data_IF_349762850079
#
_entry.id   IF_349762850079
#
_cell.length_a   1.000
_cell.length_b   1.000
_cell.length_c   1.000
_cell.angle_alpha   90.00
_cell.angle_beta   90.00
_cell.angle_gamma   90.00
#
_symmetry.space_group_name_H-M   'P 1'
#
loop_
_entity.id
_entity.type
_entity.pdbx_description
1 polymer ?
#
# COMPACT_ATOMS: atom_id res chain seq x y z
N UNK A 1 -14.15 9.60 -15.10
CA UNK A 1 -13.19 10.96 -14.79
C UNK A 1 -14.44 11.85 -14.72
N UNK A 2 -15.85 12.20 -15.53
CA UNK A 2 -16.85 13.02 -15.43
C UNK A 2 -16.75 13.50 -13.37
N UNK A 3 -16.85 12.60 -12.68
CA UNK A 3 -17.07 12.22 -11.50
C UNK A 3 -15.94 13.10 -10.46
N UNK A 4 -14.56 12.76 -11.22
CA UNK A 4 -13.56 13.33 -10.63
C UNK A 4 -13.81 15.00 -11.11
N UNK A 5 -13.93 15.34 -12.28
CA UNK A 5 -13.95 16.69 -12.86
C UNK A 5 -15.33 17.39 -12.29
N UNK A 6 -16.12 16.71 -11.68
CA UNK A 6 -17.21 17.83 -11.02
C UNK A 6 -16.73 18.35 -9.52
N UNK A 7 -15.89 19.69 -9.79
CA UNK A 7 -15.61 20.13 -8.11
C UNK A 7 -16.49 21.03 -7.30
N UNK A 8 -17.61 21.03 -7.94
CA UNK A 8 -19.04 21.86 -7.21
C UNK A 8 -19.52 20.32 -6.22
N UNK A 9 -19.82 19.35 -7.04
CA UNK A 9 -20.04 18.07 -6.38
C UNK A 9 -19.55 17.74 -5.36
N UNK A 10 -18.36 17.33 -5.36
CA UNK A 10 -16.65 17.03 -4.54
C UNK A 10 -16.68 18.11 -3.34
N UNK A 11 -17.03 19.33 -3.48
CA UNK A 11 -16.77 20.06 -3.06
C UNK A 11 -17.97 20.43 -1.69
N UNK A 12 -19.44 19.93 -2.02
CA UNK A 12 -20.30 19.84 -1.31
C UNK A 12 -20.69 18.81 -0.76
N UNK A 13 -19.82 17.44 -1.55
CA UNK A 13 -20.17 15.93 -0.53
C UNK A 13 -19.23 15.83 0.33
N UNK A 14 -18.14 16.42 0.58
CA UNK A 14 -16.81 16.28 1.48
C UNK A 14 -16.35 15.32 1.75
N UNK A 15 -17.14 14.55 2.83
CA UNK A 15 -16.51 13.35 3.18
C UNK A 15 -17.58 12.28 2.89
N UNK A 16 -18.62 12.67 2.69
CA UNK A 16 -19.97 11.70 2.16
C UNK A 16 -19.87 10.69 1.99
N UNK A 17 -18.74 10.61 0.54
CA UNK A 17 -18.39 9.43 -0.14
C UNK A 17 -17.50 8.17 0.97
N UNK A 18 -17.30 8.22 1.81
CA UNK A 18 -16.70 7.44 2.59
C UNK A 18 -17.32 7.40 4.60
N UNK A 19 -18.39 7.96 4.47
CA UNK A 19 -18.96 8.41 5.81
C UNK A 19 -19.49 6.99 6.06
N UNK A 20 -19.73 5.83 5.33
CA UNK A 20 -20.44 4.74 5.70
C UNK A 20 -19.22 3.83 6.14
N UNK A 21 -18.24 3.93 6.00
CA UNK A 21 -16.84 3.34 6.69
C UNK A 21 -16.35 4.02 7.76
N UNK A 22 -16.33 4.89 7.59
CA UNK A 22 -15.96 5.90 8.99
C UNK A 22 -17.21 5.65 9.74
N UNK A 23 -18.00 5.48 9.62
CA UNK A 23 -19.25 5.53 10.80
C UNK A 23 -19.26 3.87 11.62
N UNK A 24 -18.88 2.81 10.77
CA UNK A 24 -18.64 1.68 10.84
C UNK A 24 -17.36 1.32 11.78
N UNK A 25 -16.41 2.03 11.15
CA UNK A 25 -15.12 1.92 12.14
C UNK A 25 -15.24 2.68 13.11
N UNK A 26 -15.95 3.71 13.41
CA UNK A 26 -16.63 4.71 14.99
C UNK A 26 -17.29 3.79 15.87
N UNK A 27 -17.78 2.71 15.06
CA UNK A 27 -18.89 1.48 15.75
C UNK A 27 -18.65 0.62 16.71
N UNK A 28 -16.55 0.64 16.09
CA UNK A 28 -15.71 -0.47 16.58
C UNK A 28 -15.67 -0.88 17.73
N UNK A 29 -16.62 -1.94 18.26
CA UNK A 29 -16.71 -2.64 19.71
C UNK A 29 -15.62 -3.46 20.16
N UNK A 30 -15.07 -4.91 19.65
CA UNK A 30 -14.04 -5.43 19.73
C UNK A 30 -13.47 -6.28 18.87
N UNK A 31 -12.19 -7.19 19.04
CA UNK A 31 -11.80 -7.38 18.31
C UNK A 31 -11.76 -8.24 17.07
N UNK A 32 -12.71 -9.59 17.16
CA UNK A 32 -13.47 -9.66 16.26
C UNK A 32 -13.94 -8.95 14.95
N UNK A 33 -14.61 -8.19 15.23
CA UNK A 33 -15.55 -7.09 14.64
C UNK A 33 -13.67 -6.23 13.79
N UNK A 34 -12.76 -5.94 14.81
CA UNK A 34 -11.61 -5.37 14.05
C UNK A 34 -11.30 -6.49 12.58
N UNK A 35 -10.53 -7.96 13.18
CA UNK A 35 -10.20 -8.47 11.79
C UNK A 35 -10.94 -8.74 10.96
N UNK A 36 -12.40 -8.62 10.62
CA UNK A 36 -13.05 -8.27 9.93
C UNK A 36 -13.12 -7.13 9.01
N UNK A 37 -13.03 -6.33 9.83
CA UNK A 37 -12.98 -4.76 8.84
C UNK A 37 -11.51 -4.67 8.46
N UNK A 38 -10.37 -5.26 9.15
CA UNK A 38 -9.20 -5.42 8.38
C UNK A 38 -9.30 -5.63 6.90
N UNK A 39 -9.81 -6.96 7.18
CA UNK A 39 -9.78 -7.80 6.06
C UNK A 39 -10.57 -7.24 4.98
N UNK A 40 -11.30 -6.23 4.88
CA UNK A 40 -12.52 -5.41 4.52
C UNK A 40 -12.05 -4.16 4.12
N UNK A 41 -11.38 -3.60 4.29
CA UNK A 41 -10.45 -2.76 4.02
C UNK A 41 -9.14 -3.35 3.55
N UNK A 42 -8.13 -4.04 3.61
CA UNK A 42 -7.72 -4.29 2.42
C UNK A 42 -8.25 -4.93 1.25
N UNK A 43 -9.03 -5.78 0.99
CA UNK A 43 -9.99 -5.71 -0.59
C UNK A 43 -10.10 -4.61 -1.16
N UNK A 44 -10.47 -3.74 -0.41
CA UNK A 44 -10.57 -2.25 -0.82
C UNK A 44 -9.35 -1.72 -1.34
N UNK A 45 -8.26 -1.88 -0.94
CA UNK A 45 -6.68 -1.42 -1.09
C UNK A 45 -6.05 -0.79 -0.23
N UNK A 46 -7.27 -0.52 0.96
CA UNK A 46 -6.97 0.20 2.60
C UNK A 46 -5.86 -0.79 3.30
N UNK A 47 -4.60 -0.45 3.48
CA UNK A 47 -3.67 -1.49 4.08
C UNK A 47 -3.42 -0.47 5.74
N UNK A 48 -3.66 -1.05 6.40
CA UNK A 48 -3.50 -0.65 7.53
C UNK A 48 -2.17 -0.98 8.26
N UNK A 49 -2.10 -2.40 8.70
CA UNK A 49 -0.64 -2.74 9.13
C UNK A 49 0.53 -3.48 8.12
N UNK A 50 0.56 -4.94 7.76
CA UNK A 50 1.10 -6.09 6.71
C UNK A 50 0.06 -6.25 6.07
N UNK A 51 0.18 -5.78 4.49
CA UNK A 51 -0.30 -6.57 3.31
C UNK A 51 -0.34 -8.18 3.20
N UNK A 52 -1.48 -8.43 3.06
CA UNK A 52 -1.31 -9.87 2.92
C UNK A 52 -1.58 -10.01 1.33
N UNK A 53 -1.01 -11.08 0.40
CA UNK A 53 -1.74 -10.98 -1.15
C UNK A 53 -1.13 -12.20 -1.77
N UNK A 54 -1.51 -12.43 -2.75
CA UNK A 54 -1.45 -13.79 -3.11
C UNK A 54 -0.55 -13.72 -4.65
N UNK A 55 0.68 -14.68 -4.74
CA UNK A 55 1.74 -14.51 -5.83
C UNK A 55 2.56 -15.82 -5.87
N UNK A 56 3.49 -15.91 -6.46
CA UNK A 56 4.56 -16.89 -7.12
C UNK A 56 5.05 -16.86 -5.76
N UNK A 57 5.11 -18.70 -5.53
CA UNK A 57 5.95 -18.98 -4.55
C UNK A 57 7.45 -18.62 -4.77
N UNK A 58 8.38 -18.00 -4.20
CA UNK A 58 9.84 -17.72 -4.60
C UNK A 58 10.52 -18.81 -5.20
N UNK A 59 10.35 -19.73 -4.14
CA UNK A 59 10.85 -21.39 -4.31
C UNK A 59 10.49 -22.43 -5.21
N UNK A 60 9.33 -21.87 -5.55
CA UNK A 60 8.09 -22.94 -6.52
C UNK A 60 7.22 -22.23 -7.58
N UNK A 61 7.88 -21.34 -8.63
CA UNK A 61 6.80 -20.65 -9.46
C UNK A 61 5.93 -21.07 -10.18
N UNK A 62 5.89 -22.51 -9.78
CA UNK A 62 4.77 -22.73 -10.30
C UNK A 62 3.17 -22.95 -9.37
N UNK A 63 3.62 -22.76 -8.04
CA UNK A 63 2.77 -22.20 -7.29
C UNK A 63 2.60 -21.08 -6.94
N UNK A 64 1.34 -20.48 -7.09
CA UNK A 64 0.64 -19.34 -5.66
C UNK A 64 0.90 -19.90 -4.40
N UNK A 65 1.22 -18.78 -3.49
CA UNK A 65 1.30 -18.52 -2.23
C UNK A 65 0.70 -17.50 -1.88
N UNK A 66 0.04 -17.76 -0.44
CA UNK A 66 -0.36 -16.85 0.38
C UNK A 66 0.79 -16.13 0.92
N UNK A 67 1.24 -14.64 0.91
CA UNK A 67 2.51 -13.92 1.71
C UNK A 67 2.03 -13.28 2.34
N UNK A 68 2.78 -12.42 3.47
CA UNK A 68 3.00 -11.26 4.34
C UNK A 68 4.25 -10.38 3.80
N UNK A 69 3.53 -9.09 3.71
CA UNK A 69 4.44 -8.16 3.54
C UNK A 69 4.72 -7.00 4.28
N UNK A 70 5.70 -6.61 5.06
CA UNK A 70 6.11 -5.11 5.64
C UNK A 70 5.30 -3.57 5.13
N UNK A 71 4.71 -3.05 5.51
CA UNK A 71 3.81 -1.95 4.85
C UNK A 71 3.04 -1.24 5.93
N UNK A 72 1.97 -0.53 5.71
CA UNK A 72 1.47 0.76 6.31
C UNK A 72 2.09 1.90 7.16
N UNK A 73 3.22 2.30 6.95
CA UNK A 73 3.85 3.77 7.12
C UNK A 73 3.14 4.37 6.36
N UNK A 74 2.36 5.33 6.70
CA UNK A 74 1.91 6.43 5.85
C UNK A 74 3.23 7.33 5.24
N UNK A 75 4.17 7.40 5.73
CA UNK A 75 5.91 8.34 5.34
C UNK A 75 6.72 7.49 4.07
N UNK A 76 5.95 6.01 4.32
CA UNK A 76 6.29 4.81 3.72
C UNK A 76 8.04 4.35 4.60
N UNK A 77 8.55 5.13 4.66
CA UNK A 77 10.03 4.68 5.22
C UNK A 77 10.29 4.57 6.47
N UNK A 78 10.86 3.54 7.10
CA UNK A 78 11.21 3.53 8.47
C UNK A 78 12.04 4.88 9.15
N UNK A 79 12.92 5.28 8.36
CA UNK A 79 13.69 6.22 8.58
C UNK A 79 13.22 7.56 9.04
N UNK A 80 12.24 8.34 8.22
CA UNK A 80 11.15 9.38 8.99
C UNK A 80 10.83 9.29 10.20
N UNK A 81 10.47 7.90 11.05
CA UNK A 81 9.80 7.96 11.99
C UNK A 81 11.29 7.99 12.98
N UNK A 82 12.18 7.48 12.82
CA UNK A 82 13.12 7.05 13.82
C UNK A 82 14.65 7.86 13.51
N UNK A 83 14.76 8.25 12.37
CA UNK A 83 16.23 9.30 12.49
C UNK A 83 15.88 10.74 13.03
N UNK A 84 17.05 11.50 14.07
CA UNK A 84 16.75 12.32 14.36
C UNK A 84 17.51 13.98 13.73
N UNK A 85 17.78 13.78 12.40
CA UNK A 85 18.63 14.74 11.77
C UNK A 85 17.09 15.61 11.44
N UNK A 86 17.75 17.05 11.19
CA UNK A 86 16.81 18.39 11.37
C UNK A 86 16.02 18.22 9.83
N UNK A 87 16.57 17.60 8.75
CA UNK A 87 15.54 17.12 7.70
C UNK A 87 14.29 16.36 7.89
N UNK A 88 14.22 14.93 8.50
CA UNK A 88 13.82 14.11 8.81
C UNK A 88 13.04 14.57 9.81
N UNK A 89 13.24 15.28 10.88
CA UNK A 89 12.85 15.98 12.26
C UNK A 89 11.28 16.78 11.65
N UNK A 90 12.05 17.51 10.57
CA UNK A 90 11.09 18.65 9.73
C UNK A 90 9.91 17.98 9.18
N UNK A 91 10.12 16.78 8.51
CA UNK A 91 8.85 16.23 7.96
C UNK A 91 8.05 15.64 9.04
N UNK A 92 8.71 14.54 9.88
CA UNK A 92 8.19 14.82 11.15
C UNK A 92 7.31 15.26 11.46
N UNK A 93 7.46 16.35 11.60
CA UNK A 93 6.64 17.57 12.77
C UNK A 93 5.49 17.57 11.53
N UNK A 94 6.00 18.17 10.53
CA UNK A 94 4.91 18.40 8.76
C UNK A 94 3.62 17.43 9.08
N UNK A 95 4.18 16.19 8.77
CA UNK A 95 3.60 14.84 9.13
C UNK A 95 2.65 14.89 10.31
N UNK A 96 2.98 15.25 11.40
CA UNK A 96 2.02 15.52 12.68
C UNK A 96 1.31 16.59 12.68
N UNK A 97 1.17 17.72 11.71
CA UNK A 97 0.42 18.56 11.45
C UNK A 97 -0.83 18.29 10.21
N UNK A 98 -0.60 17.35 9.21
CA UNK A 98 -0.74 17.12 8.17
C UNK A 98 -1.72 16.17 8.74
N UNK A 99 -2.10 14.87 9.40
CA UNK A 99 -2.70 13.83 10.04
C UNK A 99 -3.64 14.82 10.69
N UNK A 100 -2.83 15.86 11.64
CA UNK A 100 -4.21 16.20 12.68
C UNK A 100 -5.53 17.37 11.64
N UNK A 101 -4.97 17.83 10.85
CA UNK A 101 -5.35 18.40 9.87
C UNK A 101 -6.16 18.14 9.11
N UNK A 102 -6.05 16.80 8.27
CA UNK A 102 -7.07 15.55 7.72
C UNK A 102 -8.07 15.19 8.44
N UNK A 103 -7.97 14.72 10.18
CA UNK A 103 -9.17 14.38 10.89
C UNK A 103 -10.09 15.81 10.56
N UNK A 104 -9.40 17.31 11.25
CA UNK A 104 -10.70 18.25 11.30
C UNK A 104 -11.03 18.54 10.14
N UNK A 105 -10.42 18.55 8.78
CA UNK A 105 -11.49 18.21 7.39
C UNK A 105 -12.29 17.11 6.81
N UNK A 106 -11.96 16.12 7.62
CA UNK A 106 -12.92 15.03 8.00
C UNK A 106 -14.19 15.06 8.45
N UNK A 107 -14.03 16.16 10.11
CA UNK A 107 -15.02 16.62 10.70
C UNK A 107 -14.88 16.62 12.13
N UNK A 108 -13.98 16.10 12.61
CA UNK A 108 -13.95 15.40 13.53
C UNK A 108 -13.30 16.69 14.19
N UNK A 109 -13.47 16.87 15.59
CA UNK A 109 -13.32 17.84 16.82
C UNK A 109 -11.53 18.32 16.85
N UNK A 110 -10.95 19.39 17.31
CA UNK A 110 -9.64 19.62 17.89
C UNK A 110 -9.17 18.60 18.54
N UNK A 111 -9.98 17.74 20.06
CA UNK A 111 -9.44 16.99 20.59
C UNK A 111 -9.20 15.63 20.12
N UNK A 112 -10.53 15.10 19.28
CA UNK A 112 -10.27 13.76 18.58
C UNK A 112 -9.11 13.92 17.85
N UNK A 113 -8.96 14.68 16.50
CA UNK A 113 -7.88 14.95 15.11
C UNK A 113 -6.82 14.85 16.51
N UNK A 114 -6.75 15.69 17.09
CA UNK A 114 -5.22 15.69 17.98
C UNK A 114 -4.42 14.14 18.70
N UNK A 115 -5.97 13.51 19.07
CA UNK A 115 -5.53 12.51 19.34
C UNK A 115 -5.30 11.54 18.63
N UNK A 116 -5.73 11.33 17.37
CA UNK A 116 -6.12 10.52 16.38
C UNK A 116 -4.09 10.70 16.04
N UNK A 117 -3.94 11.82 15.74
CA UNK A 117 -2.65 11.93 15.57
C UNK A 117 -1.61 11.12 15.97
N UNK A 118 -1.63 12.01 17.46
CA UNK A 118 -1.05 10.76 18.56
C UNK A 118 -0.83 9.38 18.48
N UNK A 119 -2.33 9.02 18.05
CA UNK A 119 -2.54 7.12 17.78
C UNK A 119 -1.87 6.80 16.66
N UNK A 120 -1.50 8.12 15.66
CA UNK A 120 -0.89 7.52 14.24
C UNK A 120 0.43 7.46 14.80
N UNK A 121 1.03 8.50 14.72
CA UNK A 121 2.63 8.16 15.68
C UNK A 121 3.20 7.34 16.19
N UNK A 122 2.19 6.92 17.49
CA UNK A 122 2.69 6.28 17.75
C UNK A 122 2.78 4.46 17.58
N UNK A 123 1.66 3.90 16.52
CA UNK A 123 1.37 2.88 15.98
C UNK A 123 2.46 2.73 15.08
N UNK A 124 2.27 3.53 13.56
CA UNK A 124 3.61 4.07 12.72
C UNK A 124 4.71 3.96 13.23
N UNK A 125 5.51 4.54 14.65
CA UNK A 125 6.85 4.22 15.33
C UNK A 125 6.98 2.78 15.68
N UNK A 126 5.77 2.43 16.03
CA UNK A 126 5.96 0.83 16.76
C UNK A 126 6.55 -0.07 15.78
N UNK A 127 6.01 0.05 14.53
CA UNK A 127 5.81 -0.31 13.32
C UNK A 127 7.29 -0.59 12.68
N UNK A 128 7.54 0.87 12.63
CA UNK A 128 8.85 1.44 11.74
C UNK A 128 10.19 0.89 12.58
N UNK A 129 10.20 0.48 13.76
CA UNK A 129 11.01 0.22 15.08
C UNK A 129 11.49 -1.76 14.66
N UNK A 130 10.29 -2.11 13.97
CA UNK A 130 10.36 -3.57 13.36
C UNK A 130 10.32 -3.95 12.11
N UNK A 131 10.13 -2.88 11.38
CA UNK A 131 10.64 -2.74 10.04
C UNK A 131 12.45 -3.24 9.55
N UNK A 132 12.35 -3.84 8.10
CA UNK A 132 13.63 -3.86 7.42
C UNK A 132 13.65 -2.92 7.05
N UNK A 133 15.05 -2.22 6.52
CA UNK A 133 15.44 -1.23 5.58
C UNK A 133 15.58 -1.55 4.19
N UNK A 134 15.57 -0.72 3.88
CA UNK A 134 15.26 -1.10 1.56
C UNK A 134 16.38 -1.78 1.12
N UNK A 135 17.85 -1.60 2.12
CA UNK A 135 18.80 -2.60 1.88
C UNK A 135 18.98 -4.41 2.46
N UNK A 136 18.22 -4.24 3.57
CA UNK A 136 17.55 -5.89 4.25
C UNK A 136 16.43 -6.54 3.36
N UNK A 137 15.67 -5.66 2.89
CA UNK A 137 14.57 -5.99 2.04
C UNK A 137 15.03 -6.89 0.78
N UNK A 138 16.42 -6.68 0.25
CA UNK A 138 16.57 -6.91 -0.97
C UNK A 138 16.92 -8.81 -0.76
N UNK A 139 17.43 -9.62 0.51
CA UNK A 139 17.91 -10.74 1.19
C UNK A 139 16.67 -11.26 0.60
N UNK A 140 16.59 -11.86 -0.44
CA UNK A 140 15.03 -12.67 -0.73
C UNK A 140 15.17 -14.16 0.54
N UNK A 141 16.41 -14.34 0.84
CA UNK A 141 16.09 -15.82 1.51
C UNK A 141 16.06 -15.03 3.07
N UNK A 142 16.29 -14.51 3.29
CA UNK A 142 15.66 -13.37 4.84
C UNK A 142 14.02 -13.13 4.57
N UNK A 143 13.74 -12.31 3.39
CA UNK A 143 12.44 -12.96 3.04
C UNK A 143 11.26 -13.91 2.89
N UNK A 144 11.96 -14.89 3.35
CA UNK A 144 10.79 -16.53 2.79
C UNK A 144 10.71 -17.15 4.14
N UNK A 145 10.12 -16.75 4.39
CA UNK A 145 10.07 -17.38 5.87
C UNK A 145 8.29 -18.27 5.67
N UNK A 146 8.47 -19.68 4.97
CA UNK A 146 7.08 -20.54 5.20
C UNK A 146 7.24 -21.42 5.99
N UNK A 147 6.10 -21.22 6.30
CA UNK A 147 5.29 -21.92 7.74
C UNK A 147 3.90 -22.43 7.31
N UNK A 148 3.97 -24.00 8.20
CA UNK A 148 1.99 -23.90 8.06
C UNK A 148 1.30 -22.71 8.84
N UNK A 149 0.05 -23.13 8.82
CA UNK A 149 -0.93 -22.55 9.48
C UNK A 149 -1.09 -22.84 11.09
N UNK A 150 -0.35 -23.98 10.98
CA UNK A 150 -0.57 -24.39 12.81
C UNK A 150 0.83 -23.40 13.43
N UNK A 151 1.58 -23.51 12.77
CA UNK A 151 2.81 -23.24 12.94
C UNK A 151 2.86 -21.37 13.07
N UNK A 152 1.75 -20.72 12.11
CA UNK A 152 1.79 -19.54 12.06
C UNK A 152 0.88 -19.09 13.63
N UNK A 153 -0.14 -19.81 13.78
CA UNK A 153 -1.07 -19.50 14.98
C UNK A 153 -0.05 -19.59 15.99
N UNK A 154 0.83 -20.65 15.82
CA UNK A 154 1.55 -20.79 17.23
C UNK A 154 2.62 -19.41 17.65
N UNK A 155 2.97 -19.21 16.57
CA UNK A 155 4.26 -17.96 16.28
C UNK A 155 2.87 -16.59 16.47
N UNK A 156 2.31 -16.66 16.19
CA UNK A 156 1.32 -15.48 16.23
C UNK A 156 -0.12 -15.42 16.96
N UNK A 157 -0.27 -15.82 18.71
CA UNK A 157 -1.22 -16.29 19.09
C UNK A 157 -2.63 -15.41 19.00
N UNK A 158 -1.91 -13.78 19.52
CA UNK A 158 -2.98 -12.81 19.46
C UNK A 158 -3.91 -12.51 18.04
N UNK A 159 -3.40 -12.81 16.75
CA UNK A 159 -4.08 -12.83 16.02
C UNK A 159 -4.90 -13.53 15.35
N UNK A 160 -6.28 -12.93 14.99
CA UNK A 160 -6.89 -13.81 14.65
C UNK A 160 -7.12 -14.15 13.19
N UNK A 161 -6.34 -15.34 13.00
CA UNK A 161 -6.43 -15.45 11.87
C UNK A 161 -7.15 -16.04 10.92
N UNK A 162 -8.12 -16.73 11.52
CA UNK A 162 -9.29 -17.37 10.85
C UNK A 162 -10.43 -15.98 10.15
N UNK A 163 -10.60 -15.26 11.51
CA UNK A 163 -11.37 -14.25 11.01
C UNK A 163 -10.65 -13.37 10.07
N UNK A 164 -9.87 -12.72 9.75
CA UNK A 164 -8.90 -12.49 9.00
C UNK A 164 -9.38 -12.46 7.30
N UNK A 165 -8.45 -14.00 7.70
CA UNK A 165 -8.29 -14.67 6.28
C UNK A 165 -10.07 -15.07 5.57
N UNK A 166 -10.99 -15.39 7.03
CA UNK A 166 -12.30 -15.35 6.12
C UNK A 166 -12.63 -14.29 5.36
N UNK A 167 -12.92 -12.82 6.09
CA UNK A 167 -12.69 -11.32 5.78
C UNK A 167 -11.96 -11.62 4.48
N UNK A 168 -11.18 -11.86 4.21
CA UNK A 168 -10.07 -11.45 2.75
C UNK A 168 -10.81 -12.58 1.40
N UNK A 169 -11.50 -13.57 2.40
CA UNK A 169 -12.60 -14.38 1.43
C UNK A 169 -11.66 -15.77 0.81
N UNK A 170 -10.25 -15.54 1.62
CA UNK A 170 -9.20 -16.64 1.45
C UNK A 170 -9.78 -17.76 2.31
N UNK A 171 -10.03 -19.66 1.92
CA UNK A 171 -10.59 -20.60 2.65
C UNK A 171 -9.12 -21.57 2.18
N UNK A 172 -9.29 -22.37 2.99
CA UNK A 172 -8.51 -23.73 2.88
C UNK A 172 -6.42 -23.46 3.25
N UNK A 173 -6.20 -22.49 3.93
CA UNK A 173 -5.16 -21.58 3.11
C UNK A 173 -4.17 -22.49 4.39
N UNK A 174 -3.10 -23.47 3.29
CA UNK A 174 -2.59 -24.86 4.54
C UNK A 174 -1.16 -24.06 5.01
N UNK A 175 -0.56 -23.76 4.01
CA UNK A 175 0.59 -22.76 4.01
C UNK A 175 0.92 -20.70 4.11
N UNK A 176 1.89 -20.07 4.68
CA UNK A 176 2.01 -18.88 4.27
C UNK A 176 3.43 -18.42 4.27
N UNK A 177 3.75 -17.41 3.22
CA UNK A 177 5.26 -17.02 3.83
C UNK A 177 5.06 -15.77 4.05
N UNK A 178 5.77 -15.54 5.56
CA UNK A 178 6.00 -14.64 5.92
C UNK A 178 7.42 -13.38 5.73
N UNK A 179 6.96 -12.43 4.85
CA UNK A 179 8.19 -11.71 4.50
C UNK A 179 8.96 -11.16 5.65
N UNK A 180 8.50 -10.87 6.36
CA UNK A 180 9.41 -9.81 7.93
C UNK A 180 8.23 -10.05 8.65
N UNK A 181 8.86 -11.51 9.88
CA UNK A 181 8.40 -12.21 10.89
C UNK A 181 8.19 -11.14 11.70
N UNK A 182 9.30 -10.19 11.78
CA UNK A 182 9.12 -8.95 13.04
C UNK A 182 8.49 -8.08 12.95
N UNK A 183 8.08 -7.47 12.04
CA UNK A 183 6.88 -6.44 11.16
C UNK A 183 5.79 -7.15 12.11
N UNK A 184 5.30 -8.42 11.24
CA UNK A 184 4.22 -8.95 11.37
C UNK A 184 3.84 -9.36 12.89
N UNK A 185 5.32 -9.76 13.36
CA UNK A 185 5.16 -9.87 15.29
C UNK A 185 4.79 -8.62 15.85
N UNK A 186 5.03 -7.47 15.46
CA UNK A 186 4.87 -6.10 16.36
C UNK A 186 3.12 -5.31 15.94
N UNK A 187 2.78 -6.08 14.36
CA UNK A 187 1.62 -5.51 13.82
C UNK A 187 0.29 -6.51 15.21
N UNK A 188 0.60 -7.61 15.12
CA UNK A 188 0.08 -8.13 16.25
C UNK A 188 -0.23 -8.20 17.69
N UNK A 189 1.18 -7.52 18.10
CA UNK A 189 1.34 -6.98 19.31
C UNK A 189 0.36 -5.69 19.27
N UNK A 190 0.60 -5.01 18.14
CA UNK A 190 -0.28 -3.70 18.43
C UNK A 190 -2.18 -3.65 18.28
N UNK A 191 -2.15 -4.47 17.47
CA UNK A 191 -3.45 -5.10 17.40
C UNK A 191 -3.63 -5.80 18.65
N UNK A 192 -3.43 -6.56 19.37
CA UNK A 192 -3.44 -7.09 21.15
C UNK A 192 -3.64 -5.72 22.00
N UNK A 193 -2.67 -5.36 22.00
CA UNK A 193 -2.46 -4.23 23.39
C UNK A 193 -2.82 -2.72 22.84
N UNK A 194 -3.31 -2.49 21.72
CA UNK A 194 -3.77 -1.41 21.82
C UNK A 194 -5.33 -1.07 21.89
N UNK A 195 -6.00 0.23 22.84
CA UNK A 195 -7.12 0.34 23.10
C UNK A 195 -8.15 -0.19 21.64
N UNK A 196 -9.30 -0.33 21.50
CA UNK A 196 -10.22 -0.86 20.52
C UNK A 196 -10.48 0.70 19.71
N UNK A 197 -10.95 1.70 21.22
CA UNK A 197 -10.87 2.92 20.55
C UNK A 197 -9.50 3.63 19.62
N UNK A 198 -8.75 3.58 20.12
CA UNK A 198 -7.51 3.60 19.32
C UNK A 198 -7.10 3.06 18.19
N UNK A 199 -7.15 1.50 17.89
CA UNK A 199 -7.56 0.88 16.61
C UNK A 199 -8.44 1.46 15.56
N UNK A 200 -10.06 2.08 16.15
CA UNK A 200 -10.92 2.92 15.54
C UNK A 200 -10.28 4.29 15.17
N UNK A 201 -9.29 4.39 15.30
CA UNK A 201 -9.20 5.89 15.07
C UNK A 201 -7.54 5.98 14.32
N UNK A 202 -6.97 4.86 14.14
CA UNK A 202 -5.76 4.17 13.40
C UNK A 202 -6.60 4.15 12.05
N UNK A 203 -7.44 2.99 12.04
CA UNK A 203 -8.06 2.71 10.93
C UNK A 203 -8.87 3.65 10.07
N UNK A 204 -9.48 4.75 10.83
CA UNK A 204 -9.95 6.32 10.50
C UNK A 204 -9.33 6.59 9.63
N UNK A 205 -8.10 7.10 10.02
CA UNK A 205 -6.91 7.92 9.79
C UNK A 205 -6.32 6.92 8.13
N UNK A 206 -6.10 5.39 8.00
CA UNK A 206 -5.92 5.10 6.74
C UNK A 206 -7.12 5.16 5.48
N UNK A 207 -8.16 5.11 6.00
CA UNK A 207 -9.19 5.34 5.11
C UNK A 207 -9.35 6.59 4.69
N UNK A 208 -9.29 8.09 5.64
CA UNK A 208 -9.10 9.32 5.62
C UNK A 208 -7.97 9.13 4.53
N UNK A 209 -6.95 9.16 4.39
CA UNK A 209 -5.36 9.04 3.60
C UNK A 209 -5.55 8.43 2.57
N UNK A 210 -5.97 7.50 2.42
CA UNK A 210 -6.14 6.52 0.81
C UNK A 210 -7.39 7.34 0.23
N UNK A 211 -8.32 8.11 0.84
CA UNK A 211 -9.35 8.48 -0.16
C UNK A 211 -9.35 10.16 -0.22
N UNK A 212 -8.59 10.72 0.68
CA UNK A 212 -7.84 11.77 0.32
C UNK A 212 -8.21 12.94 -0.85
N UNK A 213 -7.38 12.03 -1.92
CA UNK A 213 -6.84 12.41 -3.08
C UNK A 213 -8.03 12.73 -3.91
N UNK A 214 -9.06 11.97 -3.52
CA UNK A 214 -10.36 12.02 -4.46
C UNK A 214 -11.57 12.61 -3.72
N UNK A 215 -11.19 13.03 -2.79
CA UNK A 215 -12.70 13.57 -1.64
C UNK A 215 -12.65 15.44 -2.56
N UNK A 216 -13.39 15.99 -1.52
CA UNK A 216 -12.85 17.23 -1.82
C UNK A 216 -11.93 18.22 -1.79
N UNK A 217 -11.63 19.77 -2.23
CA UNK A 217 -10.11 20.33 -2.77
C UNK A 217 -9.77 20.94 -1.59
N UNK A 218 -10.21 20.49 -0.60
CA UNK A 218 -9.29 20.76 0.78
C UNK A 218 -8.64 19.96 1.12
N UNK A 219 -8.83 18.57 1.33
CA UNK A 219 -8.55 17.23 1.42
C UNK A 219 -7.65 17.07 0.41
N UNK A 220 -7.88 16.77 -0.67
CA UNK A 220 -6.79 16.87 -2.04
C UNK A 220 -5.92 17.99 -1.85
N UNK A 221 -5.96 19.07 -1.72
CA UNK A 221 -4.46 20.39 -1.26
C UNK A 221 -3.92 19.67 0.00
N UNK A 222 -4.78 19.50 0.98
CA UNK A 222 -3.67 19.20 2.08
C UNK A 222 -2.75 17.89 1.73
N UNK A 223 -3.20 16.87 1.10
CA UNK A 223 -2.90 15.72 1.04
C UNK A 223 -1.79 15.67 -0.14
N UNK A 224 -1.76 16.98 -1.17
CA UNK A 224 -0.55 17.08 -1.80
C UNK A 224 0.54 17.80 -1.51
N UNK A 225 0.42 19.21 -0.25
CA UNK A 225 0.74 19.85 0.50
C UNK A 225 1.65 19.23 1.29
N UNK A 226 1.60 17.74 2.01
CA UNK A 226 2.30 17.02 2.83
C UNK A 226 3.30 15.93 1.48
N UNK A 227 2.32 15.42 1.18
CA UNK A 227 3.28 13.96 0.16
C UNK A 227 3.61 14.64 -1.34
N UNK A 228 3.30 15.60 -1.84
CA UNK A 228 4.05 15.83 -3.04
C UNK A 228 5.09 17.29 -2.79
N UNK A 229 4.47 18.56 -1.45
CA UNK A 229 5.16 19.12 -1.75
C UNK A 229 6.51 19.34 -0.79
N UNK A 230 5.65 18.72 0.58
CA UNK A 230 6.62 19.03 1.52
C UNK A 230 7.86 17.38 1.07
N UNK A 231 7.18 16.66 1.46
CA UNK A 231 8.49 15.22 0.84
C UNK A 231 8.71 14.84 -0.47
N UNK A 232 8.49 15.62 -1.64
CA UNK A 232 8.78 15.13 -2.73
C UNK A 232 9.53 16.68 -3.62
N UNK A 233 9.20 18.08 -3.14
CA UNK A 233 9.94 19.29 -3.59
C UNK A 233 8.64 19.53 -4.67
N UNK A 234 7.24 18.61 -5.08
CA UNK A 234 6.60 19.14 -6.02
C UNK A 234 6.30 20.47 -5.92
N UNK A 235 5.92 21.76 -6.36
CA UNK A 235 5.40 23.13 -6.38
C UNK A 235 4.03 23.25 -6.47
N UNK A 236 4.00 21.99 -7.66
CA UNK A 236 2.68 22.58 -8.17
C UNK A 236 1.64 21.55 -8.44
N UNK A 237 0.15 21.74 -8.35
CA UNK A 237 -0.34 20.17 -8.55
C UNK A 237 -0.77 20.30 -9.74
N UNK A 238 -0.97 18.93 -10.20
CA UNK A 238 -1.34 18.84 -11.97
C UNK A 238 -2.73 19.34 -11.66
N UNK A 239 -2.99 19.76 -13.16
CA UNK A 239 -4.77 20.59 -13.30
C UNK A 239 -5.35 18.87 -13.53
N UNK A 240 -6.96 19.60 -13.12
CA UNK A 240 -7.95 18.25 -12.33
C UNK A 240 -7.93 17.71 -13.54
N UNK A 241 -8.25 18.00 -14.55
CA UNK A 241 -7.86 17.14 -15.72
C UNK A 241 -6.74 16.12 -15.82
N UNK A 242 -5.79 16.14 -15.88
CA UNK A 242 -5.00 15.30 -15.99
C UNK A 242 -4.90 14.11 -14.57
N UNK A 243 -5.17 14.75 -13.57
CA UNK A 243 -5.83 13.69 -11.97
C UNK A 243 -6.21 13.01 -12.55
N UNK A 244 -7.89 13.69 -13.07
CA UNK A 244 -8.68 12.63 -13.31
C UNK A 244 -8.52 11.58 -14.10
N UNK A 245 -7.97 11.79 -15.03
CA UNK A 245 -7.24 10.95 -16.43
C UNK A 245 -5.89 9.70 -15.79
N UNK A 246 -5.35 10.38 -14.78
CA UNK A 246 -4.51 9.37 -14.32
C UNK A 246 -5.55 8.53 -13.23
N UNK A 247 -6.14 8.97 -12.60
CA UNK A 247 -7.56 7.50 -11.70
C UNK A 247 -8.21 6.76 -13.13
N UNK A 248 -8.99 7.58 -13.97
CA UNK A 248 -9.23 6.20 -15.06
C UNK A 248 -8.09 5.50 -15.12
N UNK A 249 -6.65 6.23 -15.71
CA UNK A 249 -6.18 5.18 -16.12
C UNK A 249 -5.57 4.09 -15.34
N UNK A 250 -5.43 4.45 -13.98
CA UNK A 250 -5.08 3.81 -12.69
C UNK A 250 -6.39 2.47 -12.01
N UNK A 251 -7.46 3.22 -12.65
CA UNK A 251 -8.61 2.04 -12.26
C UNK A 251 -8.75 1.35 -13.25
N UNK A 252 -8.57 1.59 -14.66
CA UNK A 252 -9.40 0.66 -15.61
C UNK A 252 -8.57 0.60 -16.87
N UNK A 253 -7.10 0.96 -16.56
CA UNK A 253 -5.84 0.97 -17.06
C UNK A 253 -5.82 0.44 -18.85
N UNK A 254 -6.20 -1.36 -18.74
CA UNK A 254 -6.56 -1.77 -19.94
C UNK A 254 -7.69 -2.06 -20.60
N UNK A 255 -8.80 -1.15 -20.55
CA UNK A 255 -9.59 -0.40 -21.02
C UNK A 255 -9.89 0.52 -21.27
N UNK A 256 -9.33 1.64 -21.14
CA UNK A 256 -8.58 2.80 -21.69
C UNK A 256 -7.79 2.80 -22.89
N UNK A 257 -6.73 1.55 -22.28
CA UNK A 257 -5.65 0.72 -23.16
C UNK A 257 -6.01 0.94 -24.82
N UNK A 258 -7.27 -0.47 -24.51
CA UNK A 258 -7.81 -0.46 -25.42
C UNK A 258 -8.75 0.53 -26.40
N UNK A 259 -9.22 1.60 -26.08
CA UNK A 259 -9.43 2.50 -26.63
C UNK A 259 -8.60 3.27 -27.07
N UNK A 260 -7.67 3.61 -26.77
CA UNK A 260 -6.48 4.33 -27.33
C UNK A 260 -5.71 3.40 -28.23
N UNK A 261 -5.16 2.19 -28.42
CA UNK A 261 -5.07 1.42 -29.75
C UNK A 261 -5.97 1.77 -30.07
N UNK A 262 -7.35 1.61 -30.42
CA UNK A 262 -8.01 2.17 -31.78
C UNK A 262 -8.10 2.89 -32.30
N UNK A 263 -7.72 4.00 -31.49
CA UNK A 263 -7.54 5.70 -31.87
C UNK A 263 -6.16 5.94 -32.52
N UNK A 264 -5.08 5.45 -31.50
CA UNK A 264 -4.24 6.18 -32.05
C UNK A 264 -2.43 5.48 -32.08
N UNK A 265 -2.73 3.79 -31.67
CA UNK A 265 -1.70 2.62 -32.30
C UNK A 265 -2.20 1.83 -33.23
N UNK A 266 -1.76 2.23 -34.50
CA UNK A 266 -1.95 1.45 -35.83
C UNK A 266 -1.68 0.32 -36.05
N UNK A 267 -1.90 -0.65 -36.78
CA UNK A 267 -1.19 -2.16 -37.05
C UNK A 267 -0.11 -2.27 -37.23
N UNK A 268 0.26 -1.02 -38.05
CA UNK A 268 2.11 -1.12 -38.61
C UNK A 268 2.78 -0.65 -37.21
N UNK A 269 2.62 0.69 -36.40
CA UNK A 269 3.09 0.69 -35.12
C UNK A 269 3.29 -0.46 -33.89
N UNK A 270 2.33 -1.33 -34.07
CA UNK A 270 2.58 -2.73 -32.86
C UNK A 270 3.50 -3.55 -33.71
N UNK A 271 3.81 -3.59 -35.45
CA UNK A 271 4.65 -4.59 -36.06
C UNK A 271 5.95 -3.85 -36.13
N UNK A 272 6.22 -2.35 -36.39
CA UNK A 272 7.40 -1.98 -35.73
C UNK A 272 8.04 -2.05 -34.57
N UNK A 273 7.08 -2.12 -33.68
CA UNK A 273 7.43 -2.39 -32.38
C UNK A 273 7.74 -4.11 -31.68
N UNK A 274 7.21 -4.98 -32.33
CA UNK A 274 7.33 -6.21 -32.24
C UNK A 274 8.46 -6.21 -33.04
N UNK A 275 8.87 -5.97 -34.03
CA UNK A 275 10.57 -6.07 -34.34
C UNK A 275 11.18 -6.03 -34.06
N UNK A 276 11.47 -4.32 -32.88
CA UNK A 276 11.98 -3.66 -32.57
C UNK A 276 12.32 -4.44 -31.01
N UNK A 277 11.33 -5.10 -30.12
CA UNK A 277 11.88 -6.09 -29.12
C UNK A 277 12.23 -7.40 -29.43
N UNK A 278 12.43 -8.05 -31.20
CA UNK A 278 12.74 -8.80 -31.31
C UNK A 278 14.32 -9.16 -31.77
N UNK A 279 14.65 -7.38 -32.31
CA UNK A 279 16.18 -7.18 -32.35
C UNK A 279 16.70 -6.91 -31.26
N UNK A 280 16.19 -6.49 -30.16
CA UNK A 280 17.05 -6.79 -28.81
C UNK A 280 17.00 -7.48 -27.85
N UNK A 281 16.06 -8.97 -28.16
CA UNK A 281 16.17 -10.38 -28.18
C UNK A 281 17.64 -11.02 -28.48
N UNK A 282 17.60 -11.01 -29.62
CA UNK A 282 18.41 -11.16 -30.45
C UNK A 282 19.88 -10.20 -30.38
N UNK A 283 20.14 -8.57 -29.94
CA UNK A 283 21.46 -8.50 -29.18
C UNK A 283 21.40 -9.04 -27.98
N UNK A 284 20.26 -9.56 -27.14
CA UNK A 284 20.76 -9.80 -26.01
C UNK A 284 21.21 -11.17 -25.62
N UNK A 285 21.14 -12.27 -26.14
CA UNK A 285 21.10 -13.75 -26.80
C UNK A 285 22.79 -13.34 -27.82
N UNK A 286 23.34 -12.89 -28.57
CA UNK A 286 24.45 -12.59 -28.98
C UNK A 286 25.76 -11.86 -27.77
N UNK A 287 25.14 -10.74 -26.92
CA UNK A 287 26.00 -10.66 -25.94
C UNK A 287 26.06 -11.68 -24.88
N UNK A 288 25.14 -12.42 -24.69
CA UNK A 288 25.03 -13.38 -23.41
C UNK A 288 25.94 -14.78 -23.77
N UNK A 289 25.95 -14.85 -25.25
CA UNK A 289 27.12 -16.05 -25.42
C UNK A 289 28.70 -15.52 -25.29
N UNK A 290 28.77 -13.99 -25.33
CA UNK A 290 30.30 -13.47 -25.15
C UNK A 290 30.60 -13.16 -24.17
N UNK A 291 29.83 -14.05 -22.78
CA UNK A 291 29.98 -13.69 -21.66
C UNK A 291 31.11 -14.23 -21.27
N UNK A 292 32.21 -14.50 -21.09
CA UNK A 292 33.46 -15.01 -20.42
C UNK A 292 33.12 -15.50 -18.87
N UNK A 293 32.68 -14.77 -18.26
CA UNK A 293 31.88 -15.34 -16.99
C UNK A 293 31.02 -16.07 -16.57
N UNK A 294 30.12 -16.08 -17.70
CA UNK A 294 29.12 -17.37 -17.91
C UNK A 294 28.83 -18.49 -18.12
N UNK A 295 28.78 -19.73 -17.34
CA UNK A 295 28.79 -21.27 -18.10
C UNK A 295 27.84 -21.36 -19.03
N UNK A 296 27.91 -22.27 -20.01
CA UNK A 296 27.52 -22.87 -20.84
C UNK A 296 25.88 -23.45 -21.03
N UNK A 297 25.46 -23.91 -19.91
CA UNK A 297 24.59 -24.18 -19.43
C UNK A 297 23.61 -23.20 -18.77
N UNK A 298 24.28 -21.83 -17.97
CA UNK A 298 23.60 -20.87 -17.54
C UNK A 298 22.99 -20.02 -18.66
N UNK A 299 24.41 -19.60 -20.17
CA UNK A 299 23.91 -19.05 -21.35
C UNK A 299 22.59 -19.76 -21.43
N UNK A 300 22.46 -20.87 -22.06
CA UNK A 300 21.50 -21.56 -22.11
C UNK A 300 19.71 -21.38 -22.19
N UNK A 301 20.35 -21.19 -20.83
CA UNK A 301 18.68 -20.90 -19.95
C UNK A 301 18.62 -19.65 -20.20
N UNK A 302 19.38 -18.52 -20.25
CA UNK A 302 19.14 -17.18 -19.88
C UNK A 302 18.82 -16.58 -21.25
N UNK A 303 18.38 -17.35 -22.18
CA UNK A 303 17.98 -16.52 -23.42
C UNK A 303 16.83 -17.16 -23.82
N UNK A 304 16.02 -18.24 -22.60
CA UNK A 304 14.75 -18.95 -22.93
C UNK A 304 13.49 -17.91 -22.20
#
# INVERSE_FOLDING_TARGET
YKIVMDSVKLNKDGVAPIKAELDQLAALKDKKELYALLGDMQKKGIIAYNVLYVGADEMNSSMNAVQTYQTGLSMGEREYYLENDEATAKIRDAFRTHVQKMYQLAGFDEATAKKGMEVVMDVETRLAKAFRSRTELRDPHANYNKMSMEELKKNYPTFDWDAYLSAMGLKDVKEIIVGQPASLKAAADILDTLPIEQQSLYLQWKLIDSAASLLNDAMAEQNFDFYSRTMSGTQEMQPRWKRAVSTVSGALGEAVGQMYVEKYFPAAAKERMVTLVKNLQESLGERIQNLAWMGDSTKAVSYT
#
